data_IF_855705181268
#
_entry.id   IF_855705181268
#
_cell.length_a   1.000
_cell.length_b   1.000
_cell.length_c   1.000
_cell.angle_alpha   90.00
_cell.angle_beta   90.00
_cell.angle_gamma   90.00
#
_symmetry.space_group_name_H-M   'P 1'
#
loop_
_entity.id
_entity.type
_entity.pdbx_description
1 polymer ?
#
# COMPACT_ATOMS: atom_id res chain seq x y z
N UNK A 1 5.53 2.42 19.41
CA UNK A 1 5.35 1.04 20.22
C UNK A 1 3.76 0.63 20.52
N UNK A 2 3.50 -0.49 20.40
CA UNK A 2 1.98 -1.03 21.11
C UNK A 2 2.01 -0.94 22.41
N UNK A 3 1.12 -0.43 23.59
CA UNK A 3 1.09 -0.41 25.04
C UNK A 3 1.90 -1.35 25.72
N UNK A 4 1.25 -2.48 24.69
CA UNK A 4 1.34 -3.39 25.79
C UNK A 4 3.15 -4.70 25.43
N UNK A 5 3.39 -3.93 23.84
CA UNK A 5 3.91 -4.91 23.36
C UNK A 5 4.04 -5.84 22.42
N UNK A 6 2.23 -5.83 22.79
CA UNK A 6 1.64 -7.19 22.17
C UNK A 6 0.89 -6.37 20.87
N UNK A 7 0.28 -7.05 19.84
CA UNK A 7 -0.24 -6.86 18.79
C UNK A 7 -1.20 -7.92 18.33
N UNK A 8 -2.75 -7.99 18.26
CA UNK A 8 -3.46 -9.18 17.52
C UNK A 8 -2.98 -9.65 16.31
N UNK A 9 -2.88 -11.33 15.90
CA UNK A 9 -2.07 -11.50 14.98
C UNK A 9 -3.29 -11.47 13.48
N UNK A 10 -4.66 -11.44 14.11
CA UNK A 10 -5.92 -10.85 13.06
C UNK A 10 -5.31 -9.79 12.38
N UNK A 11 -5.58 -8.82 13.75
CA UNK A 11 -5.45 -7.52 12.72
C UNK A 11 -4.09 -7.14 11.89
N UNK A 12 -2.73 -8.44 11.98
CA UNK A 12 -1.79 -8.04 11.40
C UNK A 12 -2.05 -8.87 10.34
N UNK A 13 -2.97 -10.01 10.10
CA UNK A 13 -3.40 -11.03 8.95
C UNK A 13 -4.37 -9.65 7.79
N UNK A 14 -5.05 -8.87 8.84
CA UNK A 14 -5.45 -7.52 7.84
C UNK A 14 -4.68 -6.52 7.26
N UNK A 15 -3.73 -6.89 7.79
CA UNK A 15 -2.82 -5.38 7.16
C UNK A 15 -1.56 -6.20 6.18
N UNK A 16 -1.58 -7.31 6.23
CA UNK A 16 -0.67 -8.26 5.77
C UNK A 16 -0.30 -7.91 3.91
N UNK A 17 -1.07 -7.33 3.70
CA UNK A 17 -1.33 -7.07 1.90
C UNK A 17 -0.30 -5.76 1.67
N UNK A 18 -1.21 -4.95 2.48
CA UNK A 18 -0.30 -3.46 2.99
C UNK A 18 1.16 -3.68 3.15
N UNK A 19 1.80 -4.03 3.89
CA UNK A 19 3.56 -4.37 4.20
C UNK A 19 4.06 -5.29 3.26
N UNK A 20 3.28 -6.30 2.29
CA UNK A 20 3.46 -7.37 2.00
C UNK A 20 4.33 -8.82 2.44
N UNK A 21 3.69 -8.92 3.55
CA UNK A 21 3.97 -9.87 4.53
C UNK A 21 3.52 -11.18 3.52
N UNK A 22 3.96 -12.53 3.33
CA UNK A 22 3.60 -14.03 3.44
C UNK A 22 2.52 -14.05 3.77
N UNK A 23 1.62 -14.86 3.10
CA UNK A 23 0.79 -15.59 3.60
C UNK A 23 0.60 -16.33 5.13
N UNK A 24 1.73 -17.30 5.43
CA UNK A 24 2.49 -18.16 6.09
C UNK A 24 3.09 -17.18 6.87
N UNK A 25 3.06 -15.83 7.07
CA UNK A 25 4.05 -15.13 7.80
C UNK A 25 4.56 -15.25 9.55
N UNK A 26 3.27 -15.67 10.10
CA UNK A 26 2.78 -16.00 11.30
C UNK A 26 3.52 -17.13 11.59
N UNK A 27 3.79 -18.83 10.92
CA UNK A 27 4.18 -19.66 10.90
C UNK A 27 5.57 -20.07 10.26
N UNK A 28 6.03 -19.10 9.45
CA UNK A 28 6.97 -18.96 8.11
C UNK A 28 8.11 -17.76 9.26
N UNK A 29 7.72 -16.58 9.09
CA UNK A 29 8.90 -15.65 9.90
C UNK A 29 9.33 -15.60 11.37
N UNK A 30 8.04 -16.04 12.26
CA UNK A 30 8.03 -15.70 13.69
C UNK A 30 8.99 -16.65 14.43
N UNK A 31 9.08 -18.12 14.01
CA UNK A 31 9.86 -19.06 14.88
C UNK A 31 11.05 -18.64 13.98
N UNK A 32 11.66 -18.14 12.44
CA UNK A 32 12.86 -17.50 12.29
C UNK A 32 13.83 -16.70 13.17
N UNK A 33 12.88 -15.70 13.87
CA UNK A 33 13.26 -15.27 14.70
C UNK A 33 12.56 -15.11 16.17
N UNK A 34 12.79 -15.87 17.01
CA UNK A 34 12.10 -16.46 18.44
C UNK A 34 12.88 -15.45 19.50
N UNK A 35 14.18 -14.77 18.99
CA UNK A 35 14.41 -13.85 19.85
C UNK A 35 13.84 -12.27 19.65
N UNK A 36 13.35 -12.38 18.99
CA UNK A 36 12.34 -11.07 18.58
C UNK A 36 10.97 -10.98 18.94
N UNK A 37 10.13 -11.79 18.35
CA UNK A 37 9.05 -12.42 18.22
C UNK A 37 8.31 -13.97 18.92
N UNK A 38 7.54 -13.31 19.27
CA UNK A 38 6.72 -14.79 19.97
C UNK A 38 5.92 -14.69 19.87
N UNK A 39 4.78 -15.68 19.64
CA UNK A 39 3.68 -16.09 19.48
C UNK A 39 2.96 -16.74 20.64
N UNK A 40 1.83 -15.30 21.28
CA UNK A 40 1.16 -15.81 22.57
C UNK A 40 -0.77 -15.94 22.72
N UNK A 41 -1.02 -16.88 22.60
CA UNK A 41 -2.08 -16.95 22.71
C UNK A 41 -2.69 -18.90 22.92
N UNK A 42 -4.30 -18.76 23.50
CA UNK A 42 -4.51 -19.83 23.89
C UNK A 42 -5.24 -20.98 22.39
N UNK A 43 -5.08 -21.81 21.97
CA UNK A 43 -5.49 -22.69 20.67
C UNK A 43 -6.98 -22.43 20.87
N UNK A 44 -7.23 -22.77 22.24
CA UNK A 44 -9.16 -22.61 22.42
C UNK A 44 -9.45 -21.48 22.80
N UNK A 45 -9.15 -20.66 22.87
CA UNK A 45 -9.72 -19.07 22.56
C UNK A 45 -9.38 -18.14 20.89
N UNK A 46 -9.28 -18.84 20.27
CA UNK A 46 -9.28 -17.99 18.94
C UNK A 46 -8.76 -16.72 18.61
N UNK A 47 -7.94 -16.02 20.01
CA UNK A 47 -6.87 -15.07 20.26
C UNK A 47 -5.56 -15.09 20.14
N UNK A 48 -5.04 -15.21 19.14
CA UNK A 48 -3.60 -15.55 19.20
C UNK A 48 -3.05 -13.85 18.92
N UNK A 49 -1.47 -13.62 19.70
CA UNK A 49 -0.99 -12.61 19.66
C UNK A 49 0.64 -12.54 19.29
N UNK A 50 0.83 -11.89 18.44
CA UNK A 50 2.42 -11.77 18.45
C UNK A 50 2.87 -10.58 19.65
N UNK A 51 3.52 -11.08 20.46
CA UNK A 51 4.71 -10.40 21.42
C UNK A 51 6.02 -10.23 21.01
N UNK A 52 6.41 -8.49 20.82
CA UNK A 52 7.44 -8.31 20.64
C UNK A 52 8.15 -8.53 21.91
N UNK A 53 9.33 -9.34 22.11
CA UNK A 53 10.27 -9.81 23.15
C UNK A 53 11.64 -8.68 23.21
N UNK A 54 11.96 -8.67 22.15
CA UNK A 54 12.85 -7.70 21.95
C UNK A 54 13.16 -7.20 20.65
N UNK A 55 13.94 -6.02 20.55
CA UNK A 55 14.79 -5.78 19.39
C UNK A 55 15.53 -5.02 19.18
N UNK A 56 16.47 -4.95 17.74
CA UNK A 56 17.93 -3.96 17.56
C UNK A 56 17.26 -2.53 17.59
N UNK A 57 17.96 -1.96 18.10
CA UNK A 57 18.04 -0.41 18.16
C UNK A 57 17.86 -0.19 17.19
N UNK A 58 18.95 -0.39 16.15
CA UNK A 58 18.91 -0.22 14.57
C UNK A 58 17.51 -0.01 13.63
N UNK A 59 17.01 -1.07 14.38
CA UNK A 59 15.50 -1.19 13.64
C UNK A 59 14.39 0.05 13.72
N UNK A 60 14.12 -0.03 15.16
CA UNK A 60 13.86 1.30 15.58
C UNK A 60 13.54 2.53 15.62
N UNK A 61 14.48 2.89 14.41
CA UNK A 61 14.40 4.06 14.23
C UNK A 61 13.22 4.56 12.85
N UNK A 62 13.08 5.57 13.01
CA UNK A 62 11.67 6.03 12.06
C UNK A 62 12.59 6.16 10.85
N UNK A 63 11.63 6.41 9.49
CA UNK A 63 11.99 7.17 7.97
C UNK A 63 12.46 8.82 8.74
N UNK A 64 12.12 9.22 9.35
CA UNK A 64 12.29 10.82 9.92
C UNK A 64 13.52 11.06 10.42
N UNK A 65 13.70 9.79 11.36
CA UNK A 65 14.93 9.94 12.11
C UNK A 65 16.26 9.23 11.52
N UNK A 66 16.39 8.21 10.55
CA UNK A 66 16.93 8.24 9.58
C UNK A 66 17.27 9.50 8.72
N UNK A 67 16.54 9.67 7.95
CA UNK A 67 16.97 11.28 7.25
C UNK A 67 17.72 12.07 7.86
N UNK A 68 17.54 12.34 8.99
CA UNK A 68 17.95 13.73 10.05
C UNK A 68 19.37 13.10 10.35
N UNK A 69 19.52 11.65 10.39
CA UNK A 69 20.84 11.19 11.02
C UNK A 69 21.63 11.11 9.89
N UNK A 70 21.36 10.79 8.65
CA UNK A 70 21.76 10.98 7.17
C UNK A 70 22.22 12.13 6.74
N UNK A 71 21.35 13.33 7.02
CA UNK A 71 21.75 14.50 6.46
C UNK A 71 23.00 15.13 7.38
N UNK A 72 22.78 14.84 8.92
CA UNK A 72 23.89 14.99 10.18
C UNK A 72 25.40 14.69 9.48
N UNK A 73 25.13 13.62 8.80
CA UNK A 73 26.98 12.55 8.44
C UNK A 73 27.50 13.35 7.14
N UNK A 74 26.48 13.65 6.36
CA UNK A 74 26.61 14.39 4.91
C UNK A 74 27.22 16.12 5.49
N UNK A 75 26.42 17.02 6.24
CA UNK A 75 26.80 18.01 6.47
C UNK A 75 27.61 18.30 7.93
N UNK A 76 27.74 17.24 8.58
CA UNK A 76 28.79 17.57 9.44
C UNK A 76 28.22 18.32 10.98
N UNK A 77 26.84 18.74 10.03
CA UNK A 77 25.84 19.33 11.21
C UNK A 77 24.87 18.46 11.64
N UNK A 78 24.76 18.36 13.36
CA UNK A 78 23.85 17.78 13.36
C UNK A 78 22.24 18.31 13.40
N UNK A 79 21.61 17.42 12.77
CA UNK A 79 20.00 17.83 11.98
C UNK A 79 18.87 17.22 13.45
N UNK A 80 17.75 17.77 13.32
CA UNK A 80 16.80 17.52 14.17
C UNK A 80 16.05 16.96 13.40
N UNK A 81 14.83 15.55 14.05
CA UNK A 81 14.47 14.83 12.85
C UNK A 81 13.41 15.81 12.85
N UNK A 82 12.36 16.15 11.36
CA UNK A 82 11.74 16.82 11.08
C UNK A 82 10.45 16.39 10.26
N UNK A 83 9.54 17.04 9.84
CA UNK A 83 8.16 16.59 9.18
C UNK A 83 8.65 17.35 7.88
N UNK A 84 8.53 17.01 6.71
CA UNK A 84 8.90 17.25 5.87
C UNK A 84 7.33 18.27 5.03
N UNK A 85 6.97 19.24 5.85
CA UNK A 85 5.57 19.53 5.49
C UNK A 85 5.35 20.58 4.05
N UNK A 86 4.45 20.21 2.56
CA UNK A 86 4.52 20.49 1.80
C UNK A 86 3.00 20.34 1.32
N UNK A 87 2.51 21.56 0.89
CA UNK A 87 1.42 21.81 -0.06
C UNK A 87 1.48 21.51 -1.67
N UNK A 88 0.43 21.16 -2.02
CA UNK A 88 0.39 20.91 -3.68
C UNK A 88 0.26 22.20 -3.99
N UNK A 89 1.38 22.88 -5.18
CA UNK A 89 1.03 24.02 -5.82
C UNK A 89 -0.53 24.85 -6.00
N UNK A 90 -0.79 25.40 -5.58
CA UNK A 90 -1.78 26.38 -6.20
C UNK A 90 -2.96 26.37 -4.13
N UNK A 91 -2.93 25.58 -3.70
CA UNK A 91 -3.11 25.34 -2.17
C UNK A 91 -2.72 26.66 -1.22
N UNK A 92 -3.79 27.29 -0.90
CA UNK A 92 -3.35 28.15 -0.13
C UNK A 92 -4.22 27.72 1.16
N UNK A 93 -3.62 28.08 2.44
CA UNK A 93 -4.04 27.54 3.75
C UNK A 93 -4.51 29.42 4.36
N UNK A 94 -5.30 29.22 5.06
CA UNK A 94 -5.52 30.52 6.21
C UNK A 94 -4.32 30.75 7.37
N UNK A 95 -4.43 32.51 7.57
CA UNK A 95 -3.04 32.50 8.06
C UNK A 95 -2.96 31.91 9.37
N UNK A 96 -4.68 32.00 10.08
CA UNK A 96 -4.35 30.99 11.79
C UNK A 96 -3.68 29.45 11.25
N UNK A 97 -4.21 28.94 10.50
CA UNK A 97 -3.81 27.56 9.85
C UNK A 97 -2.37 27.45 9.73
N UNK A 98 -1.36 28.14 9.39
CA UNK A 98 -0.05 28.86 8.91
C UNK A 98 0.60 28.61 10.46
N UNK A 99 0.47 29.80 10.93
CA UNK A 99 0.96 30.17 12.28
C UNK A 99 0.83 28.57 13.17
N UNK A 100 -0.73 28.54 13.34
CA UNK A 100 -0.52 27.04 13.99
C UNK A 100 0.39 25.92 13.68
N UNK A 101 0.67 25.36 12.19
CA UNK A 101 1.76 24.47 11.77
C UNK A 101 2.54 25.03 12.01
N UNK A 102 3.05 25.89 11.88
CA UNK A 102 4.53 26.10 12.27
C UNK A 102 5.06 25.97 13.96
N UNK A 103 3.84 26.96 14.86
CA UNK A 103 3.96 26.11 15.95
C UNK A 103 4.11 25.10 16.26
N UNK A 104 3.09 24.06 15.43
CA UNK A 104 3.27 22.53 15.94
C UNK A 104 4.55 21.37 15.27
N UNK A 105 5.18 22.51 14.09
CA UNK A 105 5.77 21.81 13.51
C UNK A 105 7.63 22.19 14.43
N UNK A 106 7.64 22.94 15.44
CA UNK A 106 8.76 23.50 16.21
C UNK A 106 8.82 22.81 17.53
N UNK A 107 7.47 21.70 17.97
CA UNK A 107 7.42 20.62 18.81
C UNK A 107 8.35 19.60 18.57
N UNK A 108 9.12 19.23 19.51
CA UNK A 108 10.37 17.81 19.63
C UNK A 108 9.34 17.12 18.63
N UNK A 109 10.25 16.36 17.58
CA UNK A 109 10.07 15.29 17.37
C UNK A 109 9.87 13.81 18.30
N UNK A 110 8.59 13.45 18.34
CA UNK A 110 8.35 12.39 19.41
C UNK A 110 8.84 10.56 18.88
N UNK A 111 9.27 9.95 19.05
CA UNK A 111 9.60 8.60 18.68
C UNK A 111 8.56 7.84 18.08
N UNK A 112 8.26 7.03 17.25
CA UNK A 112 6.83 6.52 17.07
C UNK A 112 7.68 4.92 18.26
N UNK A 113 8.75 4.42 17.92
CA UNK A 113 8.93 3.17 18.86
C UNK A 113 9.17 3.19 20.26
N UNK A 114 9.14 4.98 20.60
CA UNK A 114 9.34 5.17 22.17
C UNK A 114 7.85 5.02 22.98
N UNK A 115 8.36 4.78 24.10
CA UNK A 115 7.16 4.73 25.08
C UNK A 115 6.82 6.53 25.36
N UNK A 116 5.06 6.56 25.34
CA UNK A 116 4.17 7.55 25.27
C UNK A 116 3.34 7.37 26.17
N UNK A 117 2.91 6.70 27.64
CA UNK A 117 2.02 6.26 28.65
C UNK A 117 1.83 7.49 29.30
N UNK A 118 3.70 8.32 29.04
CA UNK A 118 3.18 9.62 30.53
C UNK A 118 2.61 11.08 29.49
N UNK A 119 2.60 10.70 27.82
CA UNK A 119 2.00 11.72 27.50
C UNK A 119 0.05 11.85 27.41
N UNK A 120 -0.85 13.19 28.06
CA UNK A 120 -2.17 12.97 28.11
C UNK A 120 -2.57 13.08 26.50
N UNK A 121 -3.75 12.02 26.73
CA UNK A 121 -4.41 11.81 24.96
C UNK A 121 -4.63 13.54 24.42
N UNK A 122 -5.42 14.16 24.79
CA UNK A 122 -5.59 15.47 24.51
C UNK A 122 -4.23 16.64 23.99
N UNK A 123 -3.37 15.86 24.72
CA UNK A 123 -2.11 16.54 24.03
C UNK A 123 -1.47 17.38 22.92
N UNK A 124 -1.13 18.08 22.46
CA UNK A 124 -0.15 18.94 21.22
C UNK A 124 1.46 17.58 21.12
N UNK A 125 1.85 16.96 22.03
CA UNK A 125 2.68 15.89 22.08
C UNK A 125 2.37 14.44 21.86
N UNK A 126 0.99 14.32 21.98
CA UNK A 126 0.09 13.04 21.38
C UNK A 126 -0.11 12.82 20.01
N UNK A 127 -0.45 14.02 19.56
CA UNK A 127 -1.07 14.38 18.50
C UNK A 127 0.44 14.44 17.42
N UNK A 128 1.27 15.33 18.16
CA UNK A 128 2.96 15.14 17.08
C UNK A 128 3.07 13.66 17.09
N UNK A 129 3.28 12.56 18.23
CA UNK A 129 3.34 11.12 18.40
C UNK A 129 2.25 10.27 17.03
N UNK A 130 1.33 11.02 17.11
CA UNK A 130 0.42 10.23 16.28
C UNK A 130 0.96 10.70 14.86
N UNK A 131 1.17 11.38 14.50
CA UNK A 131 1.75 11.87 13.32
C UNK A 131 2.85 11.10 12.71
N UNK A 132 3.75 11.29 13.89
CA UNK A 132 4.91 10.68 13.53
C UNK A 132 4.60 8.82 13.01
N UNK A 133 3.58 8.21 14.18
CA UNK A 133 3.34 6.68 13.71
C UNK A 133 2.34 6.90 12.92
N UNK A 134 1.40 7.23 12.37
CA UNK A 134 1.42 7.02 11.00
C UNK A 134 2.07 7.47 9.80
N UNK A 135 3.04 8.25 10.04
CA UNK A 135 3.96 8.36 8.97
C UNK A 135 5.01 7.27 8.72
N UNK A 136 5.26 6.77 9.79
CA UNK A 136 6.01 5.48 9.68
C UNK A 136 5.19 4.16 9.62
N UNK A 137 3.83 4.19 9.87
CA UNK A 137 2.61 3.01 9.32
C UNK A 137 2.95 2.86 7.82
N UNK A 138 2.84 4.70 6.82
CA UNK A 138 2.64 4.24 5.62
C UNK A 138 4.25 4.32 5.15
N UNK A 139 4.96 4.74 5.75
CA UNK A 139 6.37 4.88 5.17
C UNK A 139 7.24 3.00 4.76
N UNK A 140 6.40 2.40 6.08
CA UNK A 140 6.92 1.24 5.79
C UNK A 140 6.04 0.30 4.93
N UNK A 141 4.33 0.79 4.50
CA UNK A 141 3.09 0.39 3.51
C UNK A 141 4.00 0.60 1.85
N UNK A 142 3.86 -0.95 1.47
CA UNK A 142 4.18 -1.20 -0.22
C UNK A 142 4.36 0.01 -0.76
N UNK A 143 3.37 0.22 -0.94
CA UNK A 143 2.13 1.93 -1.68
C UNK A 143 2.32 2.92 -0.99
N UNK A 144 3.22 3.13 0.19
CA UNK A 144 3.28 4.51 1.09
C UNK A 144 1.98 4.86 1.04
N UNK A 145 0.75 3.95 1.10
CA UNK A 145 -0.90 4.27 1.48
C UNK A 145 -0.86 3.82 2.27
N UNK A 146 -2.46 3.04 2.91
CA UNK A 146 -3.09 2.45 3.53
C UNK A 146 -4.40 2.91 3.93
N UNK A 147 -5.53 2.14 3.58
CA UNK A 147 -6.50 2.21 4.32
C UNK A 147 -6.87 2.88 5.51
N UNK A 148 -7.94 3.88 5.72
CA UNK A 148 -7.85 4.18 7.27
C UNK A 148 -8.65 3.29 8.34
N UNK A 149 -9.88 3.02 7.82
CA UNK A 149 -10.64 1.46 8.25
C UNK A 149 -9.41 0.26 8.94
N UNK A 150 -8.30 0.23 8.33
CA UNK A 150 -7.31 -0.68 8.60
C UNK A 150 -6.66 -0.13 9.84
N UNK A 151 -5.88 0.87 9.05
CA UNK A 151 -5.28 1.98 10.62
C UNK A 151 -5.82 1.86 11.85
N UNK A 152 -7.28 1.67 11.88
CA UNK A 152 -7.99 2.12 13.12
C UNK A 152 -8.26 0.84 13.61
N UNK A 153 -8.11 -0.14 13.01
CA UNK A 153 -7.67 -1.72 13.94
C UNK A 153 -6.91 -1.83 14.88
N UNK A 154 -6.12 -0.76 14.71
CA UNK A 154 -4.64 -0.87 15.57
C UNK A 154 -4.86 0.27 16.66
N UNK A 155 -6.14 1.29 16.74
CA UNK A 155 -6.25 2.34 17.83
C UNK A 155 -6.11 2.27 18.99
N UNK A 156 -6.43 0.86 19.72
CA UNK A 156 -5.91 0.57 21.02
C UNK A 156 -4.50 0.26 21.06
N UNK A 157 -3.77 -0.40 20.09
CA UNK A 157 -2.49 -0.79 20.79
C UNK A 157 -1.68 0.78 20.29
N UNK A 158 -2.08 1.47 19.37
CA UNK A 158 -1.12 2.41 19.66
C UNK A 158 -1.64 3.96 19.99
N UNK A 159 -2.80 3.78 20.77
CA UNK A 159 -3.71 4.58 21.56
C UNK A 159 -3.83 6.18 20.49
N UNK A 160 -4.92 5.82 19.94
CA UNK A 160 -5.53 6.47 18.79
C UNK A 160 -6.51 6.70 19.41
N UNK A 161 -6.93 8.24 18.95
CA UNK A 161 -8.01 8.87 19.91
C UNK A 161 -9.05 8.55 18.80
N UNK A 162 -10.41 8.50 19.18
CA UNK A 162 -11.63 8.56 18.50
C UNK A 162 -11.47 9.06 17.31
N UNK A 163 -11.00 10.71 17.00
CA UNK A 163 -11.48 11.02 15.97
C UNK A 163 -10.01 11.36 15.20
N UNK A 164 -9.09 10.13 15.54
CA UNK A 164 -7.57 9.83 14.92
C UNK A 164 -7.66 10.43 13.30
N UNK A 165 -8.65 9.47 12.55
CA UNK A 165 -9.05 10.15 11.00
C UNK A 165 -8.62 11.52 10.76
N UNK A 166 -8.95 12.54 11.83
CA UNK A 166 -9.10 13.93 11.53
C UNK A 166 -7.45 14.30 11.27
N UNK A 167 -6.64 13.25 11.43
CA UNK A 167 -5.37 14.12 11.75
C UNK A 167 -4.88 14.05 9.97
N UNK A 168 -5.20 13.13 9.31
CA UNK A 168 -5.11 13.03 7.99
C UNK A 168 -5.51 14.59 7.06
N UNK A 169 -6.75 14.80 7.23
CA UNK A 169 -7.16 16.22 7.12
C UNK A 169 -6.81 17.32 7.65
N UNK A 170 -6.14 17.56 8.90
CA UNK A 170 -5.37 18.72 9.73
C UNK A 170 -4.13 18.64 9.56
N UNK A 171 -3.32 17.97 9.15
CA UNK A 171 -1.82 18.28 8.45
C UNK A 171 -1.81 17.65 6.78
N UNK A 172 -2.88 18.01 6.38
CA UNK A 172 -3.14 18.26 5.03
C UNK A 172 -1.38 18.31 4.31
N UNK A 173 -0.22 18.50 4.59
CA UNK A 173 0.88 18.94 4.18
C UNK A 173 1.97 17.51 4.05
N UNK A 174 1.15 16.64 4.45
CA UNK A 174 2.35 15.23 5.32
C UNK A 174 1.18 14.65 4.66
N UNK A 175 -0.10 14.25 4.61
CA UNK A 175 -1.12 13.16 4.38
C UNK A 175 -1.71 13.99 3.42
N UNK A 176 -2.33 12.97 2.17
CA UNK A 176 -3.32 13.31 1.42
C UNK A 176 -4.77 12.25 1.84
N UNK A 177 -5.57 12.22 1.96
CA UNK A 177 -6.67 11.71 1.78
C UNK A 177 -7.51 11.25 0.98
N UNK A 178 -7.73 10.34 0.09
CA UNK A 178 -8.34 9.97 -0.84
C UNK A 178 -9.57 9.43 -0.53
N UNK A 179 -11.15 9.10 -1.22
CA UNK A 179 -12.35 9.23 -1.15
C UNK A 179 -12.27 8.16 -2.36
N UNK A 180 -11.85 7.57 -2.79
CA UNK A 180 -12.18 6.66 -4.37
C UNK A 180 -12.51 5.34 -3.75
N UNK A 181 -13.71 5.49 -5.06
CA UNK A 181 -14.39 4.23 -4.56
C UNK A 181 -15.43 4.23 -3.02
N UNK A 182 -15.79 5.13 -2.51
CA UNK A 182 -16.13 5.31 -1.11
C UNK A 182 -15.34 4.90 0.25
N UNK A 183 -14.05 4.22 -0.26
CA UNK A 183 -13.00 4.13 0.96
C UNK A 183 -12.28 5.12 1.16
N UNK A 184 -12.09 5.35 2.30
CA UNK A 184 -10.89 6.67 2.88
C UNK A 184 -9.81 6.13 2.89
N UNK A 185 -8.93 6.13 2.29
CA UNK A 185 -7.30 5.59 1.90
C UNK A 185 -6.54 6.75 1.90
N UNK A 186 -5.36 6.66 3.03
CA UNK A 186 -4.62 7.66 3.80
C UNK A 186 -3.18 7.34 2.62
N UNK A 187 -2.76 8.76 1.78
CA UNK A 187 -1.70 8.55 0.98
C UNK A 187 -0.18 9.20 1.76
N UNK A 188 0.56 8.94 2.03
CA UNK A 188 2.03 9.60 2.48
C UNK A 188 2.26 10.83 1.23
N UNK A 189 2.78 12.04 1.32
CA UNK A 189 2.63 12.64 0.03
C UNK A 189 3.75 12.78 -0.05
N UNK A 190 4.89 13.30 0.87
CA UNK A 190 6.51 13.13 0.31
C UNK A 190 6.77 11.59 -0.22
N UNK A 191 6.01 11.08 0.01
CA UNK A 191 6.76 9.38 -0.94
C UNK A 191 6.37 9.40 -2.64
N UNK A 192 5.57 10.46 -2.78
CA UNK A 192 4.82 11.15 -4.44
C UNK A 192 5.76 12.13 -4.96
N UNK A 193 6.02 11.91 -6.28
CA UNK A 193 6.15 12.73 -7.27
C UNK A 193 5.37 13.08 -8.08
N UNK A 194 4.16 14.04 -8.41
CA UNK A 194 3.32 13.91 -8.81
C UNK A 194 2.36 12.72 -8.51
N UNK A 195 2.44 11.46 -9.95
CA UNK A 195 1.34 10.67 -9.68
C UNK A 195 2.52 9.34 -9.35
N UNK A 196 4.04 9.20 -9.37
CA UNK A 196 4.66 8.36 -9.69
C UNK A 196 5.21 8.00 -7.87
N UNK A 197 5.20 7.05 -7.40
CA UNK A 197 6.02 6.55 -6.01
C UNK A 197 7.71 6.71 -6.12
N UNK A 198 8.21 7.38 -5.55
CA UNK A 198 9.32 7.95 -5.21
C UNK A 198 10.01 6.59 -5.53
N UNK A 199 10.16 5.75 -3.88
CA UNK A 199 10.91 5.01 -3.41
C UNK A 199 9.81 3.41 -3.63
N UNK A 200 10.50 3.01 -4.60
CA UNK A 200 9.38 1.70 -5.35
C UNK A 200 10.07 0.41 -4.69
N UNK A 201 9.29 -0.41 -3.77
CA UNK A 201 9.56 -1.56 -3.31
C UNK A 201 9.35 -2.56 -4.57
N UNK A 202 10.72 -3.90 -4.22
CA UNK A 202 10.85 -4.67 -5.27
C UNK A 202 9.53 -5.25 -5.90
N UNK A 203 8.82 -5.38 -4.40
CA UNK A 203 7.39 -6.65 -4.87
C UNK A 203 6.57 -6.10 -5.89
N UNK A 204 6.40 -4.53 -6.16
CA UNK A 204 5.73 -3.80 -6.70
C UNK A 204 6.39 -3.92 -8.03
N UNK A 205 7.82 -4.10 -8.42
CA UNK A 205 8.14 -3.92 -9.41
C UNK A 205 7.87 -5.53 -10.28
N UNK A 206 7.87 -6.43 -9.17
CA UNK A 206 7.74 -7.82 -9.27
C UNK A 206 6.14 -8.10 -10.29
N UNK A 207 5.76 -7.37 -9.16
CA UNK A 207 3.96 -7.67 -9.79
C UNK A 207 3.80 -6.67 -11.13
N UNK A 208 4.37 -5.54 -11.43
CA UNK A 208 4.29 -5.20 -12.78
C UNK A 208 4.99 -5.41 -13.78
N UNK A 209 5.91 -6.20 -14.00
CA UNK A 209 6.48 -7.50 -15.14
C UNK A 209 5.55 -8.57 -15.04
N UNK A 210 4.67 -8.86 -13.84
CA UNK A 210 3.91 -10.44 -14.02
C UNK A 210 2.69 -9.58 -14.71
N UNK A 211 1.93 -8.38 -14.34
CA UNK A 211 1.11 -7.69 -14.94
C UNK A 211 1.33 -7.75 -16.72
N UNK A 212 2.51 -6.98 -16.90
CA UNK A 212 3.13 -6.99 -18.00
C UNK A 212 2.83 -8.44 -19.16
N UNK A 213 3.50 -9.21 -18.60
CA UNK A 213 3.62 -10.79 -19.26
C UNK A 213 2.21 -11.79 -19.26
N UNK A 214 0.88 -10.99 -18.55
CA UNK A 214 -0.28 -11.70 -18.60
C UNK A 214 -1.21 -10.19 -19.97
N UNK A 215 -0.41 -9.48 -19.75
CA UNK A 215 -1.10 -8.46 -21.03
C UNK A 215 -0.97 -8.94 -22.13
N UNK A 216 0.60 -9.27 -22.51
CA UNK A 216 1.16 -9.98 -23.42
C UNK A 216 0.56 -11.56 -23.88
N UNK A 217 0.67 -12.15 -23.17
CA UNK A 217 -0.32 -13.71 -23.16
C UNK A 217 -1.49 -13.53 -23.61
N UNK A 218 -2.16 -12.45 -23.16
CA UNK A 218 -4.08 -12.00 -23.20
C UNK A 218 -4.27 -11.68 -24.72
N UNK A 219 -2.74 -10.93 -25.59
CA UNK A 219 -2.67 -10.46 -26.96
C UNK A 219 -2.65 -11.53 -27.76
N UNK A 220 -1.96 -12.45 -27.29
CA UNK A 220 -1.37 -13.50 -28.31
C UNK A 220 -2.45 -14.61 -28.24
N UNK A 221 -3.23 -14.87 -27.26
CA UNK A 221 -4.23 -15.48 -27.59
C UNK A 221 -5.66 -15.04 -28.20
N UNK A 222 -5.23 -13.47 -28.08
CA UNK A 222 -6.69 -12.79 -28.43
C UNK A 222 -6.45 -12.84 -30.42
N UNK A 223 -5.09 -12.80 -30.47
CA UNK A 223 -4.55 -12.98 -32.33
C UNK A 223 -4.87 -14.33 -32.76
N UNK A 224 -4.33 -15.38 -31.45
CA UNK A 224 -4.24 -16.53 -31.85
C UNK A 224 -6.08 -17.13 -32.70
N UNK A 225 -6.93 -16.70 -31.91
CA UNK A 225 -8.28 -17.09 -31.51
C UNK A 225 -8.53 -15.85 -32.99
N UNK A 226 -8.05 -14.78 -33.09
CA UNK A 226 -8.77 -14.16 -34.78
C UNK A 226 -8.35 -14.65 -35.89
N UNK A 227 -7.24 -15.53 -35.83
CA UNK A 227 -6.47 -16.32 -37.08
C UNK A 227 -7.59 -17.60 -36.87
N UNK A 228 -7.64 -18.32 -35.76
CA UNK A 228 -8.44 -19.72 -36.39
C UNK A 228 -10.11 -19.11 -37.03
N UNK A 229 -10.65 -17.94 -36.44
CA UNK A 229 -12.18 -17.42 -37.09
C UNK A 229 -11.99 -17.26 -38.28
N UNK A 230 -10.43 -16.54 -38.85
CA UNK A 230 -10.39 -16.25 -40.12
C UNK A 230 -10.27 -17.24 -40.94
N UNK A 231 -9.67 -18.71 -40.67
CA UNK A 231 -9.66 -19.89 -41.40
C UNK A 231 -10.60 -20.57 -41.24
N UNK A 232 -11.47 -20.53 -40.22
CA UNK A 232 -12.53 -21.24 -40.49
C UNK A 232 -13.89 -20.46 -41.04
N UNK A 233 -13.76 -19.19 -41.13
CA UNK A 233 -14.75 -18.15 -42.40
C UNK A 233 -14.26 -18.98 -43.44
N UNK A 234 -12.53 -18.81 -44.20
CA UNK A 234 -12.62 -18.79 -44.97
C UNK A 234 -12.93 -20.59 -45.82
N UNK A 235 -12.50 -21.14 -44.66
CA UNK A 235 -13.53 -22.43 -45.12
C UNK A 235 -15.02 -23.10 -45.37
N UNK A 236 -15.32 -22.32 -44.82
CA UNK A 236 -17.02 -22.16 -44.84
C UNK A 236 -17.20 -21.45 -46.01
N UNK A 237 -16.13 -20.49 -46.75
CA UNK A 237 -17.01 -19.62 -48.04
C UNK A 237 -16.45 -20.09 -49.28
N UNK A 238 -15.06 -21.04 -49.06
CA UNK A 238 -14.85 -22.11 -49.82
C UNK A 238 -15.74 -23.15 -50.08
N UNK A 239 -16.17 -23.98 -48.68
CA UNK A 239 -17.44 -24.83 -48.88
C UNK A 239 -18.28 -24.86 -49.78
N UNK A 240 -19.06 -23.62 -49.10
CA UNK A 240 -20.09 -22.62 -50.40
C UNK A 240 -19.73 -22.44 -51.96
N UNK A 241 -18.69 -21.97 -52.22
CA UNK A 241 -18.41 -21.83 -53.31
C UNK A 241 -18.38 -23.37 -53.95
N UNK A 242 -18.03 -24.27 -53.64
CA UNK A 242 -17.66 -25.57 -54.49
C UNK A 242 -18.99 -26.00 -53.86
N UNK A 243 -20.04 -25.81 -53.42
CA UNK A 243 -21.12 -26.41 -53.57
C UNK A 243 -21.64 -26.02 -54.51
N UNK A 244 -21.38 -24.12 -54.64
CA UNK A 244 -23.04 -23.69 -55.83
C UNK A 244 -21.60 -23.72 -57.30
N UNK A 245 -21.13 -24.67 -57.03
CA UNK A 245 -19.96 -24.76 -58.50
C UNK A 245 -20.83 -26.62 -58.87
N UNK A 246 -20.88 -27.40 -57.93
CA UNK A 246 -21.27 -28.67 -58.28
C UNK A 246 -22.80 -28.44 -58.41
N UNK A 247 -24.09 -28.08 -58.01
CA UNK A 247 -24.88 -27.74 -58.43
C UNK A 247 -24.91 -26.85 -59.88
N UNK A 248 -24.12 -25.62 -59.96
CA UNK A 248 -24.10 -25.45 -61.76
C UNK A 248 -23.46 -26.62 -62.72
N UNK A 249 -22.96 -27.46 -61.93
CA UNK A 249 -22.09 -28.29 -63.15
C UNK A 249 -23.69 -29.66 -63.67
N UNK A 250 -24.02 -30.37 -62.08
CA UNK A 250 -25.15 -31.03 -62.56
C UNK A 250 -26.21 -29.90 -63.50
N UNK A 251 -26.79 -28.76 -63.48
CA UNK A 251 -27.51 -28.52 -64.25
C UNK A 251 -27.05 -28.15 -65.57
N UNK A 252 -26.28 -28.09 -65.79
CA UNK A 252 -25.42 -28.10 -67.13
C UNK A 252 -25.21 -29.33 -67.57
N UNK A 253 -25.04 -30.26 -67.08
CA UNK A 253 -25.29 -32.13 -67.53
C UNK A 253 -26.58 -32.22 -67.67
N UNK A 254 -27.75 -31.33 -67.16
CA UNK A 254 -28.75 -32.15 -66.84
C UNK A 254 -29.69 -31.33 -67.98
N UNK A 255 -29.09 -30.01 -68.69
CA UNK A 255 -29.49 -29.37 -69.73
C UNK A 255 -29.08 -29.79 -71.02
N UNK A 256 -28.01 -30.96 -71.55
CA UNK A 256 -27.51 -31.01 -72.90
C UNK A 256 -28.24 -32.43 -73.25
N UNK A 257 -29.52 -33.40 -72.46
CA UNK A 257 -30.45 -34.24 -72.67
C UNK A 257 -31.79 -33.87 -73.15
N UNK A 258 -31.51 -33.04 -73.86
CA UNK A 258 -33.01 -32.60 -75.15
C UNK A 258 -32.50 -32.21 -76.05
#
# INVERSE_FOLDING_TARGET
MSRDKVISADKLVHMKREFGFPDDFLCSLVPKYPEYFRLVGCPREEKSFLELVSWNEEFAKSVIELRAEEESELTGIRRRPSFNWKLPPGFFIRKEMREWVRDWMELPYIFPYGNASHYEQSSPEMEKRTVGMLHEMLSLSLLKMMPVHIIGKLKEEYRFSNAFASVFTRHSGLFYLSLKGGIKTAILREAYQNEKLIDRDPLLVIKDKFVELLEEGNTERAEQLRLKRQQFQKELEMAAVKDTVSNQQEELESGEQL
#
